data_IF_899982258337
#
_entry.id   IF_899982258337
#
_cell.length_a   1.000
_cell.length_b   1.000
_cell.length_c   1.000
_cell.angle_alpha   90.00
_cell.angle_beta   90.00
_cell.angle_gamma   90.00
#
_symmetry.space_group_name_H-M   'P 1'
#
loop_
_entity.id
_entity.type
_entity.pdbx_description
1 polymer ?
#
# COMPACT_ATOMS: atom_id res chain seq x y z
N UNK A 1 -4.29 67.88 12.87
CA UNK A 1 -4.39 66.83 11.46
C UNK A 1 -3.73 65.60 11.56
N UNK A 2 -4.27 64.46 12.67
CA UNK A 2 -3.59 63.41 12.88
C UNK A 2 -5.08 62.26 13.58
N UNK A 3 -5.60 61.94 12.58
CA UNK A 3 -6.76 60.35 12.87
C UNK A 3 -6.82 59.41 11.78
N UNK A 4 -5.39 59.41 11.35
CA UNK A 4 -6.09 58.46 10.12
C UNK A 4 -4.77 56.82 9.89
N UNK A 5 -4.06 56.97 11.12
CA UNK A 5 -2.89 56.06 11.43
C UNK A 5 -3.72 55.02 12.44
N UNK A 6 -4.97 55.36 13.24
CA UNK A 6 -5.22 54.22 14.35
C UNK A 6 -6.43 53.52 13.45
N UNK A 7 -7.06 53.89 12.47
CA UNK A 7 -7.92 52.40 11.79
C UNK A 7 -7.39 51.50 10.89
N UNK A 8 -5.70 51.80 10.68
CA UNK A 8 -5.42 51.21 9.52
C UNK A 8 -4.70 49.63 10.75
N UNK A 9 -4.20 49.89 11.58
CA UNK A 9 -3.56 48.96 12.78
C UNK A 9 -4.76 48.24 13.26
N UNK A 10 -5.77 48.22 13.20
CA UNK A 10 -7.11 47.85 13.84
C UNK A 10 -7.36 46.47 12.42
N UNK A 11 -7.53 46.96 11.46
CA UNK A 11 -7.89 46.04 9.96
C UNK A 11 -6.41 45.15 9.96
N UNK A 12 -5.54 45.48 10.26
CA UNK A 12 -4.04 44.62 10.10
C UNK A 12 -4.40 43.27 11.15
N UNK A 13 -5.10 43.54 12.22
CA UNK A 13 -4.74 42.14 13.17
C UNK A 13 -6.42 41.36 13.09
N UNK A 14 -6.98 41.53 12.35
CA UNK A 14 -8.30 40.82 11.76
C UNK A 14 -8.04 39.52 10.83
N UNK A 15 -6.52 39.50 10.08
CA UNK A 15 -6.03 38.28 9.45
C UNK A 15 -5.03 37.58 9.80
N UNK A 16 -5.53 36.75 11.27
CA UNK A 16 -5.21 36.11 11.98
C UNK A 16 -5.68 34.87 11.68
N UNK A 17 -5.00 34.58 10.42
CA UNK A 17 -5.26 33.23 9.83
C UNK A 17 -5.26 31.84 10.70
N UNK A 18 -6.54 31.58 11.60
CA UNK A 18 -6.16 30.11 12.30
C UNK A 18 -6.21 29.20 11.41
N UNK A 19 -4.57 28.78 11.81
CA UNK A 19 -4.21 27.15 11.26
C UNK A 19 -5.26 26.29 11.63
N UNK A 20 -6.28 25.82 10.92
CA UNK A 20 -7.22 24.95 11.57
C UNK A 20 -6.17 23.51 11.48
N UNK A 21 -6.22 22.74 12.42
CA UNK A 21 -5.37 21.69 12.71
C UNK A 21 -6.47 20.42 12.20
N UNK A 22 -6.13 19.83 11.22
CA UNK A 22 -6.90 18.84 10.33
C UNK A 22 -7.02 17.82 11.86
N UNK A 23 -7.71 17.05 12.03
CA UNK A 23 -8.41 15.59 12.82
C UNK A 23 -9.69 14.83 12.29
N UNK A 24 -9.28 13.52 12.92
CA UNK A 24 -10.23 12.76 12.32
C UNK A 24 -11.74 13.00 12.39
N UNK A 25 -12.09 14.01 12.94
CA UNK A 25 -13.44 14.30 12.35
C UNK A 25 -13.86 15.30 11.11
N UNK A 26 -12.63 15.22 10.33
CA UNK A 26 -12.45 15.92 9.26
C UNK A 26 -12.72 14.77 8.20
N UNK A 27 -11.94 13.17 8.42
CA UNK A 27 -12.28 12.24 7.62
C UNK A 27 -14.05 12.07 7.02
N UNK A 28 -14.17 11.48 5.94
CA UNK A 28 -12.95 11.36 5.09
C UNK A 28 -12.96 12.39 3.84
N UNK A 29 -13.48 13.72 4.20
CA UNK A 29 -13.21 15.39 3.68
C UNK A 29 -11.95 15.42 2.66
N UNK A 30 -10.77 15.37 3.36
CA UNK A 30 -9.48 15.55 2.76
C UNK A 30 -8.71 14.21 1.62
N UNK A 31 -9.47 13.41 1.55
CA UNK A 31 -9.04 12.48 1.05
C UNK A 31 -10.36 12.01 0.02
N UNK A 32 -11.47 12.15 -0.32
CA UNK A 32 -12.44 11.98 -1.14
C UNK A 32 -13.91 12.85 -0.72
N UNK A 33 -13.97 13.87 -1.82
CA UNK A 33 -15.31 14.61 -1.98
C UNK A 33 -15.69 14.81 -3.07
N UNK A 34 -17.11 14.98 -3.18
CA UNK A 34 -18.04 14.70 -4.41
C UNK A 34 -17.54 15.25 -5.57
N UNK A 35 -17.00 13.97 -6.56
CA UNK A 35 -16.65 13.98 -7.94
C UNK A 35 -15.12 14.29 -7.79
N UNK A 36 -14.59 13.75 -6.52
CA UNK A 36 -12.92 13.66 -6.35
C UNK A 36 -12.39 12.83 -5.52
N UNK A 37 -11.58 12.09 -5.64
CA UNK A 37 -10.77 11.88 -4.81
C UNK A 37 -9.33 12.20 -4.95
N UNK A 38 -8.77 13.04 -3.58
CA UNK A 38 -7.41 13.50 -4.17
C UNK A 38 -6.52 13.30 -2.84
N UNK A 39 -5.74 11.79 -3.19
CA UNK A 39 -5.14 11.06 -2.60
C UNK A 39 -4.21 9.87 -3.26
N UNK A 40 -2.93 9.79 -2.93
CA UNK A 40 -2.64 8.35 -2.86
C UNK A 40 -2.84 7.41 -1.44
N UNK A 41 -2.85 6.22 -1.78
CA UNK A 41 -3.03 5.24 -1.32
C UNK A 41 -1.44 4.16 -1.14
N UNK A 42 -1.11 4.13 0.26
CA UNK A 42 0.20 3.74 0.04
C UNK A 42 0.70 2.36 0.83
N UNK A 43 1.12 1.49 0.31
CA UNK A 43 1.36 0.21 1.29
C UNK A 43 2.84 0.35 0.83
N UNK A 44 3.56 -0.43 2.00
CA UNK A 44 5.35 -1.09 1.77
C UNK A 44 5.47 -1.84 0.85
N UNK A 45 6.65 -1.54 0.36
CA UNK A 45 7.36 -2.43 -0.82
C UNK A 45 7.40 -4.36 -0.18
N UNK A 46 7.80 -4.39 1.47
CA UNK A 46 7.87 -5.69 1.88
C UNK A 46 6.50 -5.74 2.61
N UNK A 47 5.03 -5.37 2.95
CA UNK A 47 3.96 -5.26 3.23
C UNK A 47 3.80 -6.84 3.00
N UNK A 48 2.73 -7.34 3.45
CA UNK A 48 2.36 -8.43 3.45
C UNK A 48 0.79 -8.36 2.54
N UNK A 49 0.29 -9.10 1.89
CA UNK A 49 -0.52 -9.00 1.08
C UNK A 49 -1.88 -8.42 1.10
N UNK A 50 -2.12 -8.83 3.05
CA UNK A 50 -3.31 -8.16 3.73
C UNK A 50 -3.04 -6.76 3.70
N UNK A 51 -2.35 -5.85 3.29
CA UNK A 51 -1.93 -4.22 3.25
C UNK A 51 -2.55 -3.82 1.90
N UNK A 52 -2.23 -4.85 0.90
CA UNK A 52 -2.86 -4.13 -0.33
C UNK A 52 -3.97 -4.46 -0.70
N UNK A 53 -5.12 -5.50 0.03
CA UNK A 53 -6.32 -6.06 0.34
C UNK A 53 -6.81 -4.85 1.05
N UNK A 54 -6.50 -4.50 1.89
CA UNK A 54 -6.45 -2.74 2.65
C UNK A 54 -6.44 -1.70 1.81
N UNK A 55 -5.66 -1.71 1.10
CA UNK A 55 -5.63 -0.69 0.58
C UNK A 55 -6.46 -0.44 -0.49
N UNK A 56 -6.97 -1.33 -1.40
CA UNK A 56 -8.05 -2.05 -2.38
C UNK A 56 -9.60 -1.83 -1.75
N UNK A 57 -9.56 -1.81 -0.63
CA UNK A 57 -10.60 -1.67 0.10
C UNK A 57 -10.79 -0.04 0.49
N UNK A 58 -9.86 0.11 0.48
CA UNK A 58 -10.38 1.97 1.19
C UNK A 58 -10.15 3.41 -0.08
N UNK A 59 -9.57 2.51 -1.44
CA UNK A 59 -9.72 2.80 -2.70
C UNK A 59 -11.03 3.41 -3.04
N UNK A 60 -11.76 1.61 -3.02
CA UNK A 60 -13.09 1.75 -3.52
C UNK A 60 -14.17 2.28 -2.34
N UNK A 61 -13.82 2.46 -0.91
CA UNK A 61 -14.97 3.18 0.21
C UNK A 61 -14.60 4.14 -0.65
N UNK A 62 -13.38 5.27 -0.51
CA UNK A 62 -13.04 6.62 -0.40
C UNK A 62 -13.74 7.04 -2.35
N UNK A 63 -13.50 5.88 -3.60
CA UNK A 63 -14.40 6.52 -4.60
C UNK A 63 -15.88 6.01 -4.69
N UNK A 64 -16.37 5.72 -3.59
CA UNK A 64 -18.14 5.44 -3.29
C UNK A 64 -18.49 6.62 -2.78
N UNK A 65 -17.86 7.37 -1.85
CA UNK A 65 -17.77 8.56 -0.41
C UNK A 65 -17.63 9.63 -1.96
N UNK A 66 -16.81 9.73 -3.13
CA UNK A 66 -16.69 10.79 -3.53
C UNK A 66 -17.76 11.47 -5.14
N UNK A 67 -18.34 9.41 -5.21
CA UNK A 67 -19.41 9.40 -6.45
C UNK A 67 -18.92 9.39 -7.60
N UNK A 68 -17.16 8.45 -7.47
CA UNK A 68 -16.29 8.85 -8.64
C UNK A 68 -15.53 7.08 -8.45
N UNK A 69 -14.83 6.92 -9.64
CA UNK A 69 -14.12 5.52 -9.77
C UNK A 69 -12.70 6.15 -9.12
N UNK A 70 -12.08 5.71 -7.87
CA UNK A 70 -10.58 5.90 -7.27
C UNK A 70 -9.31 5.31 -8.10
N UNK A 71 -9.42 5.62 -9.70
CA UNK A 71 -8.20 4.47 -10.25
C UNK A 71 -7.16 5.34 -10.06
N UNK A 72 -5.69 5.36 -10.15
CA UNK A 72 -4.78 5.33 -10.05
C UNK A 72 -4.43 6.04 -8.52
N UNK A 73 -4.81 5.84 -7.32
CA UNK A 73 -4.53 6.43 -6.25
C UNK A 73 -3.20 5.59 -5.59
N UNK A 74 -3.65 3.85 -5.92
CA UNK A 74 -2.75 3.03 -5.19
C UNK A 74 -1.36 3.10 -5.49
N UNK A 75 -0.03 3.17 -4.61
CA UNK A 75 0.88 3.07 -4.68
C UNK A 75 1.95 2.00 -3.57
N UNK A 76 2.94 1.71 -4.20
CA UNK A 76 3.96 1.22 -3.62
C UNK A 76 4.70 2.12 -2.83
N UNK A 77 5.41 2.03 -1.56
CA UNK A 77 6.16 2.89 -1.22
C UNK A 77 7.44 3.50 -2.09
N UNK A 78 8.08 2.61 -2.90
CA UNK A 78 9.10 3.10 -4.10
C UNK A 78 8.08 3.39 -4.85
N UNK A 79 7.48 3.59 -5.05
CA UNK A 79 6.84 4.77 -6.52
C UNK A 79 6.33 6.23 -6.03
N UNK A 80 6.40 6.04 -4.29
CA UNK A 80 6.28 7.41 -4.25
C UNK A 80 7.58 8.67 -3.97
N UNK A 81 7.49 9.28 -5.03
CA UNK A 81 8.55 10.60 -4.74
C UNK A 81 8.70 11.54 -4.35
N UNK A 82 7.56 12.23 -3.58
CA UNK A 82 7.20 13.27 -3.04
C UNK A 82 6.33 12.99 -1.74
N UNK A 83 6.34 13.71 -0.99
CA UNK A 83 4.80 13.54 0.37
C UNK A 83 4.49 14.94 0.31
N UNK A 84 4.54 15.34 -0.77
CA UNK A 84 3.96 16.97 -0.48
C UNK A 84 1.97 16.67 -1.44
N UNK A 85 1.59 16.05 -0.80
CA UNK A 85 0.18 15.69 -1.33
C UNK A 85 -0.83 14.90 -0.16
N UNK A 86 -1.74 14.39 -0.43
CA UNK A 86 -2.68 13.45 0.97
C UNK A 86 -2.79 12.43 0.77
N UNK A 87 -2.17 11.80 1.50
CA UNK A 87 -1.52 10.28 1.82
C UNK A 87 -2.57 9.62 2.82
N UNK A 88 -2.54 8.47 2.39
CA UNK A 88 -3.02 7.62 3.08
C UNK A 88 -2.09 5.88 3.36
N UNK A 89 -1.00 6.34 4.33
CA UNK A 89 0.23 5.13 4.36
C UNK A 89 -0.72 4.26 5.14
N UNK A 90 -0.70 2.92 4.73
CA UNK A 90 -1.00 1.72 5.30
C UNK A 90 0.44 0.55 6.01
N UNK A 91 -0.05 0.47 6.83
CA UNK A 91 1.38 -0.23 7.82
C UNK A 91 2.02 0.49 8.21
N UNK A 92 3.10 0.21 9.23
CA UNK A 92 4.00 0.50 10.38
C UNK A 92 5.08 0.79 9.45
N UNK A 93 6.13 1.32 10.25
CA UNK A 93 7.49 2.35 9.77
C UNK A 93 8.40 1.04 9.14
N UNK A 94 8.10 -0.49 9.58
CA UNK A 94 9.00 -1.65 9.71
C UNK A 94 8.86 -2.27 8.77
N UNK A 95 7.48 -1.90 7.67
CA UNK A 95 7.31 -2.60 6.52
C UNK A 95 6.92 -1.65 5.37
N UNK A 96 6.66 0.27 5.73
CA UNK A 96 6.29 0.58 4.78
C UNK A 96 7.32 1.97 5.53
N UNK A 97 8.05 2.67 3.97
CA UNK A 97 8.95 3.67 4.09
C UNK A 97 8.64 5.17 3.71
N UNK A 98 7.36 5.18 3.50
CA UNK A 98 6.36 6.27 3.94
C UNK A 98 5.84 6.64 4.89
N UNK A 99 5.80 5.52 5.33
CA UNK A 99 4.94 5.68 6.96
C UNK A 99 6.02 5.97 7.86
N UNK A 100 7.30 5.36 7.86
CA UNK A 100 8.68 6.06 8.36
C UNK A 100 9.01 7.08 7.96
N UNK A 101 9.11 8.07 6.99
CA UNK A 101 9.32 9.31 6.64
C UNK A 101 8.50 10.06 7.25
N UNK A 102 6.96 10.18 7.41
CA UNK A 102 5.98 10.83 7.81
C UNK A 102 5.98 10.85 9.25
N UNK A 103 6.51 9.85 9.84
CA UNK A 103 6.79 9.83 11.54
C UNK A 103 8.40 10.25 11.95
N UNK A 104 9.15 10.34 10.91
CA UNK A 104 10.39 11.10 11.10
C UNK A 104 11.52 9.40 11.40
N UNK A 105 11.04 8.44 10.63
CA UNK A 105 12.27 7.31 10.51
C UNK A 105 12.53 7.26 12.27
N UNK A 106 11.48 6.80 13.17
CA UNK A 106 11.66 5.86 14.47
C UNK A 106 12.56 5.09 14.27
N UNK A 107 12.88 4.85 15.69
CA UNK A 107 14.10 3.61 15.99
C UNK A 107 13.53 3.47 17.46
N UNK A 108 13.68 2.02 18.05
CA UNK A 108 12.92 1.16 16.96
C UNK A 108 11.94 1.30 15.99
N UNK A 109 11.42 1.07 14.62
CA UNK A 109 10.19 0.72 13.83
C UNK A 109 9.37 1.19 14.30
N UNK A 110 9.10 0.02 15.18
CA UNK A 110 7.61 -0.13 15.53
C UNK A 110 7.77 0.39 17.23
N UNK A 111 8.30 1.37 17.57
CA UNK A 111 8.34 2.03 19.27
C UNK A 111 7.49 2.51 19.32
N UNK A 112 6.46 3.37 18.48
CA UNK A 112 4.79 2.92 18.80
C UNK A 112 3.74 2.33 18.47
N UNK A 113 4.22 1.14 18.40
CA UNK A 113 2.99 0.21 18.39
C UNK A 113 3.23 -0.93 19.54
N UNK A 114 1.85 -0.55 20.35
CA UNK A 114 2.09 -1.96 21.10
C UNK A 114 1.33 -3.05 20.79
N UNK A 115 1.50 -4.63 21.04
CA UNK A 115 0.74 -5.71 20.77
C UNK A 115 -0.72 -5.41 21.41
N UNK A 116 -1.43 -6.11 20.48
CA UNK A 116 -2.69 -6.19 20.67
C UNK A 116 -3.66 -5.38 20.31
N UNK A 117 -2.70 -4.13 19.44
CA UNK A 117 -3.17 -2.56 19.44
C UNK A 117 -2.90 -2.06 18.24
N UNK A 118 -3.89 -1.52 17.05
CA UNK A 118 -3.43 -0.67 15.93
C UNK A 118 -4.13 0.86 16.12
N UNK A 119 -3.58 1.63 15.39
CA UNK A 119 -4.00 3.00 15.34
C UNK A 119 -4.07 3.74 13.62
N UNK A 120 -4.80 4.87 14.07
CA UNK A 120 -5.00 5.74 12.87
C UNK A 120 -4.63 6.96 12.81
N UNK A 121 -3.32 7.36 12.58
CA UNK A 121 -2.65 8.80 13.38
C UNK A 121 -2.71 9.75 11.96
N UNK A 122 -3.58 10.87 12.39
CA UNK A 122 -3.33 12.22 11.18
C UNK A 122 -1.96 12.89 11.30
N UNK A 123 -1.22 12.96 10.40
CA UNK A 123 0.19 13.82 10.41
C UNK A 123 -0.17 14.82 8.89
N UNK A 124 -0.34 16.21 9.52
CA UNK A 124 -0.99 17.60 8.83
C UNK A 124 0.74 17.90 8.37
N UNK A 125 0.94 18.95 7.54
CA UNK A 125 2.00 19.69 7.18
C UNK A 125 2.05 20.48 5.89
N UNK A 126 2.05 21.43 6.03
CA UNK A 126 1.90 22.53 4.97
C UNK A 126 0.17 22.25 4.31
N UNK A 127 -0.47 21.88 5.29
CA UNK A 127 -2.07 22.10 4.52
C UNK A 127 -1.92 20.65 3.84
N UNK A 128 -1.29 19.88 3.96
CA UNK A 128 -1.68 18.55 3.43
C UNK A 128 -1.67 17.41 4.46
N UNK A 129 -2.89 16.74 4.47
CA UNK A 129 -3.41 15.58 5.29
C UNK A 129 -2.88 14.10 4.75
N UNK A 130 -2.17 13.47 5.75
CA UNK A 130 -1.77 12.40 6.08
C UNK A 130 -2.16 11.39 6.70
N UNK A 131 -2.54 10.34 6.67
CA UNK A 131 -2.80 9.43 7.38
C UNK A 131 -1.89 7.73 7.82
N UNK A 132 -1.53 7.67 9.14
CA UNK A 132 -0.61 6.65 8.61
C UNK A 132 -1.56 5.38 9.50
N UNK A 133 -1.93 4.66 9.03
CA UNK A 133 -3.27 3.07 9.04
C UNK A 133 -1.86 1.83 9.40
N UNK A 134 -2.33 1.62 10.31
CA UNK A 134 -1.21 0.21 11.30
C UNK A 134 -1.59 -0.21 12.32
N UNK A 135 -1.07 -1.10 12.65
CA UNK A 135 -1.06 -2.21 13.66
C UNK A 135 0.29 -2.77 13.83
N UNK A 136 0.40 -3.11 15.33
CA UNK A 136 1.62 -4.41 15.75
C UNK A 136 1.72 -5.33 14.70
N UNK A 137 0.56 -6.06 14.41
CA UNK A 137 0.42 -6.69 13.20
C UNK A 137 -0.24 -6.91 12.27
N UNK A 138 -0.47 -7.37 11.25
CA UNK A 138 -1.29 -7.27 9.89
C UNK A 138 -2.91 -7.46 10.11
N UNK A 139 -2.95 -8.14 11.29
CA UNK A 139 -4.58 -8.32 11.41
C UNK A 139 -4.88 -6.74 11.92
N UNK A 140 -4.30 -6.23 12.81
CA UNK A 140 -4.35 -5.17 13.60
C UNK A 140 -4.54 -3.82 12.06
N UNK A 141 -3.36 -3.94 11.55
CA UNK A 141 -3.25 -2.79 10.24
C UNK A 141 -4.95 -3.06 9.43
N UNK A 142 -5.50 -4.31 9.09
CA UNK A 142 -6.47 -4.59 8.87
C UNK A 142 -7.85 -3.96 9.15
N UNK A 143 -7.70 -4.06 11.01
CA UNK A 143 -8.58 -3.59 11.69
C UNK A 143 -8.70 -2.06 11.53
N UNK A 144 -7.79 -1.09 11.91
CA UNK A 144 -7.72 0.33 11.16
C UNK A 144 -7.79 0.61 10.32
N UNK A 145 -7.84 -0.70 8.89
CA UNK A 145 -8.18 0.05 7.83
C UNK A 145 -10.09 0.42 7.48
N UNK A 146 -10.60 -1.18 8.26
CA UNK A 146 -11.60 -1.39 8.16
C UNK A 146 -12.59 -0.42 9.34
N UNK A 147 -12.06 0.32 10.24
CA UNK A 147 -12.13 1.47 10.84
C UNK A 147 -12.50 2.70 10.19
N UNK A 148 -11.80 3.09 9.60
CA UNK A 148 -11.72 4.05 8.61
C UNK A 148 -12.92 3.50 7.20
N UNK A 149 -13.39 2.68 6.79
CA UNK A 149 -14.90 2.20 6.00
C UNK A 149 -15.66 2.38 6.88
N UNK A 150 -15.79 2.35 7.96
CA UNK A 150 -16.93 2.57 9.28
C UNK A 150 -17.06 3.95 10.13
N UNK A 151 -15.90 4.74 9.33
CA UNK A 151 -16.59 6.05 9.95
C UNK A 151 -17.33 6.90 10.55
N UNK A 152 -18.76 6.52 9.59
CA UNK A 152 -20.27 6.79 10.06
C UNK A 152 -20.44 6.51 11.63
N UNK A 153 -20.16 5.00 11.55
CA UNK A 153 -20.39 4.45 12.95
C UNK A 153 -19.77 4.16 14.12
N UNK A 154 -18.09 4.97 13.97
CA UNK A 154 -17.34 4.50 15.14
C UNK A 154 -17.15 6.00 16.00
N UNK A 155 -17.60 7.35 14.87
CA UNK A 155 -17.11 8.57 15.24
C UNK A 155 -15.61 8.79 15.77
N UNK A 156 -14.99 9.11 14.63
CA UNK A 156 -13.38 9.03 14.62
C UNK A 156 -13.13 10.08 14.97
N UNK A 157 -12.33 10.62 15.92
CA UNK A 157 -11.74 12.17 16.63
C UNK A 157 -10.55 12.20 16.77
N UNK A 158 -10.01 13.19 16.89
CA UNK A 158 -8.19 13.82 17.33
C UNK A 158 -7.59 13.52 16.00
N UNK A 159 -6.12 13.67 16.99
CA UNK A 159 -5.12 13.05 15.72
C UNK A 159 -5.07 12.16 15.93
N UNK A 160 -5.23 10.88 17.09
CA UNK A 160 -4.93 8.98 17.17
C UNK A 160 -5.98 8.86 17.63
N UNK A 161 -6.27 7.45 16.81
CA UNK A 161 -7.43 7.02 17.24
C UNK A 161 -6.94 5.55 17.41
N UNK A 162 -7.36 4.81 18.62
CA UNK A 162 -6.95 3.50 18.57
C UNK A 162 -7.55 2.66 18.62
N UNK A 163 -7.40 1.41 17.98
CA UNK A 163 -8.00 0.18 18.38
C UNK A 163 -7.66 -0.88 19.04
N UNK A 164 -8.46 -1.77 19.98
CA UNK A 164 -7.84 -2.76 20.79
C UNK A 164 -8.30 -3.85 19.57
N UNK A 165 -7.28 -4.85 19.41
CA UNK A 165 -7.32 -5.95 18.91
C UNK A 165 -6.84 -7.24 19.34
N UNK A 166 -7.98 -8.35 19.24
CA UNK A 166 -7.95 -9.61 19.97
C UNK A 166 -6.76 -10.48 19.53
N UNK A 167 -6.01 -10.01 19.95
CA UNK A 167 -4.38 -10.54 19.36
C UNK A 167 -3.86 -11.11 20.89
N UNK A 168 -2.52 -12.48 20.63
CA UNK A 168 -1.46 -12.14 21.97
C UNK A 168 -0.70 -10.86 22.14
N UNK A 169 -0.67 -10.74 23.25
CA UNK A 169 -0.01 -9.25 24.06
C UNK A 169 1.36 -9.43 24.08
N UNK A 170 1.83 -10.62 24.29
CA UNK A 170 3.49 -11.30 24.00
C UNK A 170 4.11 -11.09 23.27
N UNK A 171 3.93 -10.77 21.79
CA UNK A 171 4.67 -11.28 20.28
C UNK A 171 5.43 -9.85 20.61
N UNK A 172 6.51 -10.63 20.56
CA UNK A 172 8.03 -9.92 20.43
C UNK A 172 8.09 -8.46 18.75
N UNK A 173 8.82 -7.68 19.71
CA UNK A 173 9.08 -6.43 18.22
C UNK A 173 9.78 -6.96 17.24
N UNK A 174 8.99 -6.56 16.18
CA UNK A 174 9.77 -7.49 14.93
C UNK A 174 10.86 -6.96 14.31
N UNK A 175 11.83 -5.48 15.03
CA UNK A 175 13.12 -5.77 15.30
C UNK A 175 13.73 -6.48 15.87
N UNK A 176 13.48 -6.66 17.13
CA UNK A 176 14.08 -8.08 18.24
C UNK A 176 13.79 -9.84 17.75
N UNK A 177 12.75 -10.06 16.67
CA UNK A 177 12.86 -10.87 15.61
C UNK A 177 13.89 -11.47 14.44
N UNK A 178 13.85 -9.82 13.62
CA UNK A 178 14.45 -10.02 12.81
C UNK A 178 16.11 -10.10 13.38
N UNK A 179 16.86 -9.60 14.92
CA UNK A 179 17.96 -9.84 14.91
C UNK A 179 18.36 -10.97 15.57
N UNK A 180 17.34 -11.64 15.79
CA UNK A 180 16.89 -12.86 16.20
C UNK A 180 17.23 -14.53 15.15
N UNK A 181 16.63 -13.57 13.73
CA UNK A 181 16.99 -14.49 12.82
C UNK A 181 18.33 -14.19 11.81
N UNK A 182 18.83 -12.81 12.06
CA UNK A 182 20.15 -12.85 11.47
C UNK A 182 21.15 -13.26 12.01
N UNK A 183 21.15 -13.76 13.45
CA UNK A 183 22.29 -14.37 14.27
C UNK A 183 22.00 -16.03 13.72
N UNK A 184 21.04 -16.65 13.21
CA UNK A 184 21.26 -17.93 12.23
C UNK A 184 21.90 -18.29 11.31
N UNK A 185 22.15 -17.68 10.55
CA UNK A 185 22.49 -17.30 8.96
C UNK A 185 24.20 -17.38 9.28
N UNK A 186 24.79 -17.70 10.16
CA UNK A 186 26.75 -18.04 10.03
C UNK A 186 27.13 -19.40 10.42
N UNK A 187 26.44 -20.40 10.38
CA UNK A 187 27.07 -21.79 10.01
C UNK A 187 26.46 -22.53 9.57
N UNK A 188 26.14 -22.61 8.32
CA UNK A 188 27.12 -23.64 7.04
C UNK A 188 27.36 -23.19 5.63
N UNK A 189 29.38 -22.94 5.51
CA UNK A 189 29.79 -23.29 4.49
C UNK A 189 31.11 -23.95 5.41
N UNK A 190 30.98 -25.54 4.86
CA UNK A 190 31.65 -26.14 4.85
C UNK A 190 32.00 -27.08 3.98
N UNK A 191 32.86 -26.53 2.38
CA UNK A 191 33.11 -27.26 1.31
C UNK A 191 32.90 -28.82 1.20
N UNK A 192 32.18 -29.03 -0.23
CA UNK A 192 32.53 -30.01 -0.83
C UNK A 192 33.75 -29.65 -2.65
N UNK A 193 35.24 -29.83 -2.72
CA UNK A 193 35.32 -29.34 -3.94
C UNK A 193 35.16 -30.41 -4.73
N UNK A 194 35.21 -30.24 -6.06
CA UNK A 194 35.14 -30.87 -7.67
C UNK A 194 36.52 -30.62 -8.10
N UNK A 195 37.26 -32.01 -8.65
CA UNK A 195 38.70 -31.49 -9.36
C UNK A 195 37.99 -31.39 -10.75
N UNK A 196 38.81 -30.13 -11.58
CA UNK A 196 38.80 -29.89 -12.83
C UNK A 196 39.50 -30.84 -13.93
N UNK A 197 39.11 -31.36 -14.92
CA UNK A 197 40.55 -31.29 -16.19
C UNK A 197 39.48 -31.17 -17.65
N UNK A 198 40.19 -30.04 -18.27
CA UNK A 198 41.31 -29.68 -18.98
C UNK A 198 40.48 -29.87 -20.48
N UNK A 199 41.59 -29.12 -21.20
CA UNK A 199 40.93 -27.72 -22.19
C UNK A 199 41.29 -28.95 -23.30
N UNK A 200 40.81 -28.54 -24.76
CA UNK A 200 41.41 -27.41 -25.92
C UNK A 200 40.39 -26.83 -26.75
N UNK A 201 41.21 -25.64 -27.32
CA UNK A 201 41.24 -25.00 -28.15
C UNK A 201 41.07 -25.06 -29.59
N UNK A 202 40.41 -24.99 -30.70
CA UNK A 202 40.94 -24.71 -31.77
C UNK A 202 39.52 -24.30 -32.91
N UNK A 203 39.79 -22.84 -32.99
CA UNK A 203 39.93 -22.00 -34.18
C UNK A 203 39.46 -22.02 -35.57
N UNK A 204 38.63 -21.19 -36.15
CA UNK A 204 38.84 -20.60 -37.26
C UNK A 204 37.04 -21.00 -37.85
N UNK A 205 36.53 -19.89 -38.11
CA UNK A 205 35.98 -19.05 -39.52
C UNK A 205 35.49 -19.48 -40.78
N UNK A 206 34.49 -19.05 -40.99
CA UNK A 206 34.58 -18.88 -42.14
C UNK A 206 32.66 -18.73 -42.44
N UNK A 207 32.36 -17.91 -43.38
CA UNK A 207 30.64 -17.81 -43.72
C UNK A 207 31.61 -18.03 -45.10
N UNK A 208 30.06 -18.60 -46.55
CA UNK A 208 29.61 -17.99 -46.76
C UNK A 208 28.55 -18.51 -47.13
N UNK A 209 26.96 -17.53 -47.73
CA UNK A 209 25.72 -18.01 -48.29
C UNK A 209 25.20 -19.28 -48.75
N UNK A 210 23.80 -18.93 -48.90
CA UNK A 210 22.59 -19.38 -49.92
C UNK A 210 22.14 -20.99 -50.42
N UNK A 211 20.93 -20.92 -49.98
CA UNK A 211 20.15 -21.61 -50.94
C UNK A 211 18.99 -22.74 -50.42
N UNK A 212 17.94 -22.83 -50.30
CA UNK A 212 17.77 -24.35 -50.42
C UNK A 212 15.83 -24.27 -49.70
N UNK A 213 14.96 -24.14 -50.79
CA UNK A 213 13.91 -23.95 -50.69
C UNK A 213 13.01 -25.19 -50.11
N UNK A 214 11.88 -25.11 -49.92
CA UNK A 214 10.46 -26.27 -49.47
C UNK A 214 10.40 -26.41 -48.11
N UNK A 215 8.99 -26.34 -47.52
CA UNK A 215 7.42 -26.59 -47.63
C UNK A 215 7.23 -27.55 -47.40
N UNK A 216 6.15 -27.25 -46.37
CA UNK A 216 5.33 -28.50 -45.63
C UNK A 216 5.87 -28.87 -44.19
N UNK A 217 5.21 -28.76 -43.16
CA UNK A 217 3.37 -28.77 -43.06
C UNK A 217 3.22 -28.52 -41.53
N UNK A 218 1.63 -27.78 -42.07
CA UNK A 218 1.14 -27.38 -40.22
C UNK A 218 0.41 -28.60 -40.06
N UNK A 219 0.61 -29.51 -38.78
CA UNK A 219 -0.40 -30.15 -38.63
C UNK A 219 -0.36 -29.72 -36.86
N UNK A 220 -1.97 -29.23 -36.73
CA UNK A 220 -3.31 -29.83 -36.32
C UNK A 220 -3.11 -30.86 -35.41
N UNK A 221 -3.00 -29.85 -34.24
CA UNK A 221 -3.43 -31.10 -33.06
C UNK A 221 -5.03 -31.34 -33.30
N UNK A 222 -5.19 -31.87 -33.30
CA UNK A 222 -6.90 -32.70 -33.21
C UNK A 222 -7.53 -33.26 -31.81
N UNK A 223 -7.81 -32.47 -31.83
CA UNK A 223 -9.42 -32.76 -30.55
C UNK A 223 -9.15 -34.58 -30.45
N UNK A 224 -9.41 -34.67 -28.81
CA UNK A 224 -10.45 -35.20 -28.67
C UNK A 224 -10.91 -35.23 -27.06
N UNK A 225 -12.07 -35.18 -26.46
CA UNK A 225 -13.01 -35.73 -25.80
C UNK A 225 -13.03 -35.18 -23.96
N UNK A 226 -13.37 -35.14 -23.06
CA UNK A 226 -14.85 -34.23 -23.05
C UNK A 226 -15.31 -34.42 -21.37
N UNK A 227 -15.57 -33.38 -20.92
CA UNK A 227 -17.30 -32.81 -21.54
C UNK A 227 -17.88 -32.28 -20.64
N UNK A 228 -19.26 -31.72 -20.80
CA UNK A 228 -20.85 -31.52 -19.93
C UNK A 228 -20.35 -30.41 -19.30
N UNK A 229 -19.56 -29.34 -19.28
CA UNK A 229 -20.65 -27.92 -19.01
C UNK A 229 -20.87 -27.01 -19.58
N UNK A 230 -20.62 -26.57 -20.46
CA UNK A 230 -21.13 -25.52 -21.17
C UNK A 230 -22.70 -25.87 -22.23
N UNK A 231 -22.90 -27.33 -22.59
CA UNK A 231 -24.55 -27.87 -23.04
C UNK A 231 -25.08 -27.70 -21.84
N UNK A 232 -24.53 -28.08 -19.99
CA UNK A 232 -25.66 -27.70 -19.11
C UNK A 232 -26.19 -26.24 -18.94
N UNK A 233 -25.22 -25.64 -19.43
CA UNK A 233 -25.25 -23.55 -19.13
C UNK A 233 -26.21 -23.41 -20.10
N UNK A 234 -25.95 -23.74 -21.31
CA UNK A 234 -27.20 -23.60 -22.63
C UNK A 234 -28.30 -23.94 -22.63
N UNK A 235 -28.50 -25.10 -21.62
CA UNK A 235 -29.83 -25.63 -21.83
C UNK A 235 -30.47 -24.89 -20.32
N UNK A 236 -29.27 -24.31 -19.12
CA UNK A 236 -30.05 -23.43 -18.58
C UNK A 236 -30.95 -22.47 -19.07
N UNK A 237 -30.34 -21.52 -19.57
CA UNK A 237 -30.02 -20.52 -19.86
C UNK A 237 -31.18 -20.08 -21.17
N UNK A 238 -31.72 -21.34 -21.48
CA UNK A 238 -32.70 -21.51 -22.75
C UNK A 238 -33.97 -21.91 -21.42
N UNK A 239 -34.28 -21.66 -20.37
CA UNK A 239 -34.94 -22.00 -19.67
C UNK A 239 -35.80 -20.49 -19.04
N UNK A 240 -34.95 -19.74 -19.27
CA UNK A 240 -35.09 -18.64 -18.15
C UNK A 240 -35.97 -17.63 -19.26
N UNK A 241 -35.98 -17.56 -20.34
CA UNK A 241 -36.23 -16.86 -21.51
C UNK A 241 -37.40 -17.35 -22.55
N UNK A 242 -38.08 -18.56 -22.32
CA UNK A 242 -38.94 -19.76 -22.92
C UNK A 242 -40.33 -19.90 -22.00
#
# INVERSE_FOLDING_TARGET
>A
MRKTTTAFVIILCLLSFSAAAYDLNNYPRPFASSGKVDNIIVVGDKAPASHVIAQTNLALALGQEADVQAFGVSKLASEVTDLEQNIISIGNPCDNAVSASLLGNPKPCDKDYAPGKASIMVNEKDGKVRLIVAGFTDKGTQAAANALKSYGNIGLKGTLYTIDVDEPTDIPSREAAQNASDAGDQQEEEQTEAPQQEEQQEQQGSAPEESGNNTETVQSFTQDKEGNVFARFFHWLTSLFG
#
